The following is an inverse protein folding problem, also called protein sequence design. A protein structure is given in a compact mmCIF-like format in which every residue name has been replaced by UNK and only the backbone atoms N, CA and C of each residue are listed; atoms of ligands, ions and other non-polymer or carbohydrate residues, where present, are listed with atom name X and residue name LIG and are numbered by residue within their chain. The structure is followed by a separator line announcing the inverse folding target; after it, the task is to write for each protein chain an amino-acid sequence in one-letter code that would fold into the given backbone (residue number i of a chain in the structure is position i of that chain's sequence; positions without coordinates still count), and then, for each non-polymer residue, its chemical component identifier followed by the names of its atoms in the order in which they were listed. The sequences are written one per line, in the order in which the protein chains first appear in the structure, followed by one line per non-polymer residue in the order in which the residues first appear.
data_IF_284270113428
#
_entry.id   IF_284270113428
#
_cell.length_a   1.000
_cell.length_b   1.000
_cell.length_c   1.000
_cell.angle_alpha   90.00
_cell.angle_beta   90.00
_cell.angle_gamma   90.00
#
_symmetry.space_group_name_H-M   'P 1'
#
loop_
_entity.id
_entity.type
_entity.pdbx_description
1 polymer ?
#
# COMPACT_ATOMS: atom_id res chain seq x y z
N UNK A 1 12.58 26.90 -11.79
CA UNK A 1 11.38 26.17 -12.17
C UNK A 1 11.06 25.39 -10.74
N UNK A 2 9.84 25.82 -10.08
CA UNK A 2 9.38 25.19 -9.33
C UNK A 2 8.54 24.13 -9.25
N UNK A 3 8.53 22.83 -8.97
CA UNK A 3 7.84 21.82 -9.47
C UNK A 3 6.30 22.10 -8.90
N UNK A 4 5.21 22.90 -10.02
CA UNK A 4 4.34 22.99 -10.06
C UNK A 4 3.59 21.72 -9.67
N UNK A 5 2.86 21.94 -8.47
CA UNK A 5 2.35 20.78 -7.68
C UNK A 5 1.98 19.36 -8.51
N UNK A 6 2.66 18.40 -8.37
CA UNK A 6 2.38 17.20 -8.88
C UNK A 6 0.71 16.96 -8.71
N UNK A 7 0.45 17.23 -7.61
CA UNK A 7 -0.75 16.82 -6.90
C UNK A 7 -1.96 18.06 -7.28
N UNK A 8 -1.53 19.03 -7.31
CA UNK A 8 -2.70 19.93 -7.92
C UNK A 8 -3.70 19.53 -8.22
N UNK A 9 -5.56 19.18 -7.29
CA UNK A 9 -6.19 18.94 -7.98
C UNK A 9 -6.15 17.22 -7.59
N UNK A 10 -5.34 16.83 -7.23
CA UNK A 10 -5.50 15.36 -7.26
C UNK A 10 -5.25 14.99 -5.68
N UNK A 11 -6.02 13.21 -5.44
CA UNK A 11 -5.53 12.52 -4.18
C UNK A 11 -5.60 11.44 -4.32
N UNK A 12 -4.61 10.95 -3.51
CA UNK A 12 -4.37 9.64 -3.68
C UNK A 12 -5.16 8.85 -2.46
N UNK A 13 -5.64 7.44 -3.14
CA UNK A 13 -6.68 6.97 -2.38
C UNK A 13 -5.97 5.82 -1.61
N UNK A 14 -6.14 6.02 -0.16
CA UNK A 14 -4.72 5.32 0.73
C UNK A 14 -6.08 4.10 1.41
N UNK A 15 -5.54 3.24 2.53
CA UNK A 15 -5.67 2.75 3.53
C UNK A 15 -6.64 2.96 4.57
N UNK A 16 -7.90 2.91 5.13
CA UNK A 16 -8.61 3.29 6.57
C UNK A 16 -7.42 3.41 7.35
N UNK A 17 -6.19 3.03 7.49
CA UNK A 17 -5.52 3.52 8.66
C UNK A 17 -4.57 4.46 8.57
N UNK A 18 -4.42 5.46 7.40
CA UNK A 18 -4.08 6.59 6.88
C UNK A 18 -4.55 7.84 7.62
N UNK A 19 -5.83 7.71 7.58
CA UNK A 19 -6.49 8.90 7.32
C UNK A 19 -6.82 9.80 6.25
N UNK A 20 -7.44 11.05 6.81
CA UNK A 20 -7.79 12.18 5.31
C UNK A 20 -6.72 13.25 5.74
N UNK A 21 -5.88 14.03 4.18
CA UNK A 21 -5.02 14.58 4.75
C UNK A 21 -5.26 15.63 3.27
N UNK A 22 -4.78 16.59 3.10
CA UNK A 22 -4.79 17.82 1.60
C UNK A 22 -5.15 16.52 0.51
N UNK A 23 -3.86 15.34 0.23
CA UNK A 23 -3.60 15.03 -0.89
C UNK A 23 -3.70 13.56 -0.59
N UNK A 24 -4.31 13.10 0.35
CA UNK A 24 -4.92 11.68 0.60
C UNK A 24 -6.23 11.57 1.39
N UNK A 25 -6.96 10.75 0.48
CA UNK A 25 -7.92 10.61 1.05
C UNK A 25 -8.62 8.81 1.70
N UNK A 26 -9.29 8.11 2.22
CA UNK A 26 -9.48 6.96 2.78
C UNK A 26 -10.82 6.74 2.37
N UNK A 27 -11.30 5.28 2.96
CA UNK A 27 -12.93 5.04 2.67
C UNK A 27 -13.65 5.59 4.11
N UNK A 28 -15.16 5.66 3.42
CA UNK A 28 -15.61 6.43 4.59
C UNK A 28 -16.33 4.90 5.42
N UNK A 29 -15.74 5.23 6.50
CA UNK A 29 -15.80 4.65 8.12
C UNK A 29 -17.36 3.80 7.80
N UNK A 30 -17.98 4.87 8.29
CA UNK A 30 -19.29 4.67 8.64
C UNK A 30 -20.37 4.86 6.94
N UNK A 31 -19.98 3.97 5.87
CA UNK A 31 -21.06 4.13 5.14
C UNK A 31 -22.64 3.24 5.47
N UNK A 32 -23.35 3.95 5.14
CA UNK A 32 -24.98 3.97 5.53
C UNK A 32 -24.97 2.60 4.06
N UNK A 33 -25.72 1.46 4.37
CA UNK A 33 -26.08 0.72 3.49
C UNK A 33 -26.87 1.12 2.42
N UNK A 34 -26.35 0.65 1.07
CA UNK A 34 -27.01 1.41 -0.04
C UNK A 34 -26.93 2.83 -0.45
N UNK A 35 -25.81 3.49 0.17
CA UNK A 35 -25.61 4.95 0.12
C UNK A 35 -24.38 4.85 -1.09
N UNK A 36 -24.17 6.20 -1.43
CA UNK A 36 -23.29 6.64 -2.25
C UNK A 36 -21.80 6.21 -1.03
N UNK A 37 -21.71 6.75 -0.49
CA UNK A 37 -20.48 6.33 0.02
C UNK A 37 -19.98 4.78 0.14
N UNK A 38 -21.05 3.69 0.29
CA UNK A 38 -20.81 2.86 0.36
C UNK A 38 -20.87 1.90 -1.15
N UNK A 39 -20.82 2.68 -2.33
CA UNK A 39 -21.21 2.48 -3.33
C UNK A 39 -19.86 2.82 -4.13
N UNK A 40 -19.34 4.35 -3.61
CA UNK A 40 -17.58 4.30 -3.41
C UNK A 40 -16.62 3.79 -3.15
N UNK A 41 -16.84 3.22 -1.42
CA UNK A 41 -16.03 2.26 -1.14
C UNK A 41 -15.85 1.09 -1.58
N UNK A 42 -16.70 0.40 -2.35
CA UNK A 42 -17.11 -1.18 -3.35
C UNK A 42 -16.08 -0.39 -4.71
N UNK A 43 -16.18 0.63 -5.17
CA UNK A 43 -15.73 0.72 -6.70
C UNK A 43 -14.13 1.52 -5.86
N UNK A 44 -13.50 1.99 -5.24
CA UNK A 44 -12.48 2.58 -4.34
C UNK A 44 -11.64 1.12 -3.93
N UNK A 45 -12.35 0.61 -3.38
CA UNK A 45 -11.68 -1.07 -2.94
C UNK A 45 -11.02 -1.76 -4.28
N UNK A 46 -12.27 -1.78 -5.13
CA UNK A 46 -11.71 -2.62 -6.58
C UNK A 46 -10.11 -2.34 -6.67
N UNK A 47 -10.36 -1.08 -6.68
CA UNK A 47 -8.64 -0.65 -7.61
C UNK A 47 -7.32 -0.86 -6.83
N UNK A 48 -7.80 -0.58 -5.52
CA UNK A 48 -6.86 -0.71 -4.01
C UNK A 48 -6.16 -2.12 -4.98
N UNK A 49 -7.45 -3.04 -4.37
CA UNK A 49 -7.06 -4.82 -4.29
C UNK A 49 -6.09 -4.90 -6.19
N UNK A 50 -6.77 -4.40 -7.14
CA UNK A 50 -5.44 -4.51 -8.55
C UNK A 50 -4.23 -3.74 -8.08
N UNK A 51 -4.09 -2.82 -7.54
CA UNK A 51 -2.87 -2.34 -6.75
C UNK A 51 -1.72 -3.23 -6.61
N UNK A 52 -2.84 -3.55 -5.12
CA UNK A 52 -1.91 -4.75 -4.17
C UNK A 52 -1.72 -5.98 -4.58
N UNK A 53 -2.73 -6.56 -5.87
CA UNK A 53 -2.08 -7.48 -6.21
C UNK A 53 -0.76 -7.00 -7.50
N UNK A 54 -0.69 -6.41 -7.85
CA UNK A 54 0.20 -5.51 -8.98
C UNK A 54 1.34 -6.10 -8.23
N UNK A 55 1.71 -4.85 -7.47
CA UNK A 55 2.45 -4.70 -5.96
C UNK A 55 3.18 -6.61 -5.66
N UNK A 56 1.72 -7.59 -5.13
CA UNK A 56 2.57 -8.38 -4.85
C UNK A 56 2.77 -9.57 -5.87
N UNK A 57 2.82 -9.14 -7.17
CA UNK A 57 3.16 -10.26 -8.27
C UNK A 57 4.71 -9.47 -8.67
N UNK A 58 5.13 -8.08 -8.79
CA UNK A 58 6.50 -7.43 -8.66
C UNK A 58 7.18 -7.87 -7.70
N UNK A 59 6.49 -8.00 -6.64
CA UNK A 59 7.25 -8.91 -5.18
C UNK A 59 7.80 -10.40 -5.64
N UNK A 60 7.13 -11.21 -5.74
CA UNK A 60 7.47 -12.46 -6.32
C UNK A 60 8.35 -12.46 -7.30
N UNK A 61 8.36 -11.85 -8.43
CA UNK A 61 9.27 -12.15 -10.03
C UNK A 61 10.22 -11.81 -9.67
N UNK A 62 10.85 -10.14 -8.48
CA UNK A 62 11.33 -9.53 -8.40
C UNK A 62 11.93 -10.10 -6.94
N UNK A 63 12.33 -10.91 -6.40
CA UNK A 63 12.23 -11.59 -4.75
C UNK A 63 13.50 -10.31 -3.97
N UNK A 64 14.20 -9.88 -4.63
CA UNK A 64 15.24 -9.11 -4.53
C UNK A 64 14.45 -7.23 -3.87
N UNK A 65 13.57 -7.60 -4.10
CA UNK A 65 12.69 -6.14 -4.36
C UNK A 65 12.01 -6.28 -2.75
N UNK A 66 11.53 -7.56 -2.34
CA UNK A 66 10.78 -7.65 -1.15
C UNK A 66 12.04 -8.37 -0.12
N UNK A 67 13.54 -7.85 -0.36
CA UNK A 67 14.42 -8.34 0.04
C UNK A 67 14.35 -7.39 1.95
N UNK A 68 13.38 -8.30 2.52
CA UNK A 68 13.52 -8.28 4.26
C UNK A 68 15.22 -8.65 4.97
N UNK A 69 15.90 -7.67 5.10
CA UNK A 69 17.21 -8.36 5.99
C UNK A 69 17.20 -8.88 6.94
N UNK A 70 16.76 -10.23 6.74
CA UNK A 70 16.33 -11.66 7.73
C UNK A 70 17.86 -12.14 7.57
N UNK A 71 19.14 -11.42 7.52
CA UNK A 71 20.30 -12.09 8.03
C UNK A 71 20.48 -12.96 9.16
N UNK A 72 20.00 -14.11 9.41
CA UNK A 72 20.10 -15.10 10.95
C UNK A 72 21.53 -15.33 10.89
N UNK A 73 22.27 -14.52 11.56
CA UNK A 73 23.84 -15.23 11.63
C UNK A 73 23.78 -16.53 12.23
N UNK A 74 22.59 -17.00 12.60
CA UNK A 74 22.14 -18.41 13.50
C UNK A 74 22.64 -19.45 11.68
N UNK A 75 22.37 -18.98 10.85
CA UNK A 75 22.56 -20.02 9.51
C UNK A 75 23.28 -20.09 8.68
N UNK A 76 24.73 -19.00 9.22
CA UNK A 76 25.92 -19.55 8.34
C UNK A 76 25.80 -20.58 9.22
N UNK A 77 27.44 -21.40 8.54
CA UNK A 77 27.86 -23.50 8.99
C UNK A 77 29.18 -22.15 9.67
N UNK A 78 28.73 -21.55 10.53
CA UNK A 78 30.22 -21.01 11.40
C UNK A 78 30.01 -20.89 12.75
N UNK A 79 28.96 -21.95 13.48
CA UNK A 79 29.01 -22.38 14.45
C UNK A 79 29.64 -23.43 15.07
N UNK A 80 30.49 -24.05 14.23
CA UNK A 80 31.70 -24.76 14.99
C UNK A 80 33.12 -23.59 15.23
N UNK A 81 33.37 -23.47 15.80
CA UNK A 81 34.88 -22.66 16.68
C UNK A 81 34.47 -22.26 17.51
N UNK A 82 33.85 -22.12 18.39
CA UNK A 82 34.52 -21.52 20.13
C UNK A 82 33.92 -22.63 21.07
#
# INVERSE_FOLDING_TARGET
MAAEDIFEGKVIYGDPAYGVSEYLCCPFALAAHGSLEEEFNARMSSVREAVEWGFGRVKTLWSFINWDKKMRMSTLPAKLLI
#
